data_IF_997129856816
#
_entry.id   IF_997129856816
#
_cell.length_a   1.000
_cell.length_b   1.000
_cell.length_c   1.000
_cell.angle_alpha   90.00
_cell.angle_beta   90.00
_cell.angle_gamma   90.00
#
_symmetry.space_group_name_H-M   'P 1'
#
loop_
_entity.id
_entity.type
_entity.pdbx_description
1 polymer ?
#
# COMPACT_ATOMS: atom_id res chain seq x y z
N UNK A 1 -50.68 26.92 18.83
CA UNK A 1 -49.84 26.09 19.67
C UNK A 1 -48.77 27.03 19.92
N UNK A 2 -47.89 27.23 21.58
CA UNK A 2 -46.93 28.23 21.45
C UNK A 2 -45.66 27.48 21.27
N UNK A 3 -45.21 28.08 20.59
CA UNK A 3 -43.66 27.36 20.38
C UNK A 3 -42.88 27.65 20.86
N UNK A 4 -42.10 26.30 21.54
CA UNK A 4 -41.09 26.30 22.44
C UNK A 4 -40.05 27.17 22.29
N UNK A 5 -39.37 28.27 22.58
CA UNK A 5 -38.46 28.79 22.18
C UNK A 5 -37.29 27.82 23.15
N UNK A 6 -35.98 27.43 22.26
CA UNK A 6 -34.90 26.98 22.96
C UNK A 6 -34.18 28.18 23.41
N UNK A 7 -33.73 27.70 24.73
CA UNK A 7 -32.79 28.50 25.54
C UNK A 7 -31.10 28.74 24.51
N UNK A 8 -31.35 30.12 24.69
CA UNK A 8 -29.68 29.95 23.42
C UNK A 8 -28.26 29.58 24.04
N UNK A 9 -28.37 28.94 25.42
CA UNK A 9 -27.34 28.65 25.76
C UNK A 9 -27.41 27.37 25.66
N UNK A 10 -28.59 26.65 25.06
CA UNK A 10 -28.31 25.22 24.22
C UNK A 10 -27.91 24.60 22.88
N UNK A 11 -27.94 26.29 22.48
CA UNK A 11 -27.63 26.26 21.09
C UNK A 11 -25.94 26.38 20.79
N UNK A 12 -25.41 25.32 19.99
CA UNK A 12 -24.03 25.41 19.18
C UNK A 12 -23.54 26.92 18.81
N UNK A 13 -22.78 28.09 19.41
CA UNK A 13 -22.36 28.37 18.64
C UNK A 13 -21.76 28.92 17.27
N UNK A 14 -21.42 27.83 16.99
CA UNK A 14 -21.50 27.37 14.66
C UNK A 14 -22.28 26.63 13.84
N UNK A 15 -23.32 26.13 14.70
CA UNK A 15 -24.18 25.72 13.82
C UNK A 15 -25.81 26.27 14.31
N UNK A 16 -26.19 26.87 15.37
CA UNK A 16 -27.34 27.88 15.85
C UNK A 16 -27.95 26.66 16.47
N UNK A 17 -27.66 25.26 16.27
CA UNK A 17 -28.74 24.14 16.37
C UNK A 17 -28.53 23.35 18.05
N UNK A 18 -29.39 23.20 18.42
CA UNK A 18 -29.20 22.51 19.94
C UNK A 18 -28.03 21.53 19.52
N UNK A 19 -27.40 21.66 20.72
CA UNK A 19 -26.02 20.61 21.12
C UNK A 19 -26.51 19.39 21.31
N UNK A 20 -26.06 18.53 20.83
CA UNK A 20 -25.75 17.04 21.09
C UNK A 20 -24.91 16.53 22.00
N UNK A 21 -23.74 17.14 21.80
CA UNK A 21 -22.52 16.51 22.59
C UNK A 21 -21.71 17.55 23.24
N UNK A 22 -22.09 18.45 24.20
CA UNK A 22 -21.63 20.06 24.16
C UNK A 22 -20.33 19.42 24.73
N UNK A 23 -19.26 20.53 24.17
CA UNK A 23 -17.78 20.59 24.55
C UNK A 23 -17.34 21.60 24.65
N UNK A 24 -16.47 22.04 25.94
CA UNK A 24 -15.97 23.36 26.41
C UNK A 24 -14.43 23.13 25.86
N UNK A 25 -14.21 24.22 24.96
CA UNK A 25 -12.57 24.73 24.45
C UNK A 25 -11.64 25.43 25.58
N UNK A 26 -10.65 25.23 25.72
CA UNK A 26 -9.93 26.07 26.34
C UNK A 26 -10.10 27.96 26.95
N UNK A 27 -11.30 28.11 25.99
CA UNK A 27 -11.65 29.22 26.28
C UNK A 27 -13.12 29.71 26.72
N UNK A 28 -13.29 28.45 27.10
CA UNK A 28 -14.42 28.34 28.01
C UNK A 28 -15.64 28.37 27.60
N UNK A 29 -15.61 28.68 26.17
CA UNK A 29 -16.85 28.52 25.20
C UNK A 29 -17.33 27.17 25.00
N UNK A 30 -18.48 26.98 25.48
CA UNK A 30 -19.26 25.17 24.71
C UNK A 30 -19.63 25.53 23.19
N UNK A 31 -19.36 24.29 22.97
CA UNK A 31 -19.75 23.81 21.12
C UNK A 31 -20.44 22.59 21.23
N UNK A 32 -21.08 22.28 20.13
CA UNK A 32 -21.68 20.80 19.79
C UNK A 32 -20.31 20.43 19.49
N UNK A 33 -19.87 19.13 20.15
CA UNK A 33 -18.70 18.18 19.34
C UNK A 33 -18.42 18.38 17.98
N UNK A 34 -19.53 17.71 17.33
CA UNK A 34 -19.42 17.45 15.55
C UNK A 34 -18.96 19.03 15.07
N UNK A 35 -18.99 19.89 15.24
CA UNK A 35 -19.10 21.11 15.14
C UNK A 35 -17.61 21.89 14.88
N UNK A 36 -17.46 21.80 16.32
CA UNK A 36 -16.09 22.28 16.95
C UNK A 36 -14.88 21.16 16.16
N UNK A 37 -15.00 19.92 15.89
CA UNK A 37 -14.20 19.20 15.30
C UNK A 37 -14.18 19.19 14.10
N UNK A 38 -14.97 19.62 13.44
CA UNK A 38 -14.88 19.94 12.13
C UNK A 38 -14.61 20.89 12.00
N UNK A 39 -14.27 21.61 12.67
CA UNK A 39 -13.46 23.72 12.50
C UNK A 39 -12.35 23.32 13.07
N UNK A 40 -11.80 22.54 13.96
CA UNK A 40 -10.53 22.44 14.42
C UNK A 40 -9.38 21.24 12.93
N UNK A 41 -10.38 19.73 12.94
CA UNK A 41 -9.54 18.97 12.19
C UNK A 41 -9.83 18.99 10.64
N UNK A 42 -10.85 19.24 10.36
CA UNK A 42 -11.63 19.05 8.68
C UNK A 42 -11.30 20.40 8.46
N UNK A 43 -11.52 21.48 8.76
CA UNK A 43 -11.04 23.05 8.41
C UNK A 43 -9.72 23.34 8.78
N UNK A 44 -9.21 22.82 9.64
CA UNK A 44 -7.50 22.89 9.60
C UNK A 44 -7.62 24.23 10.30
N UNK A 45 -8.26 25.06 11.14
CA UNK A 45 -8.32 26.37 11.87
C UNK A 45 -7.41 26.20 13.39
N UNK A 46 -6.89 26.87 14.06
CA UNK A 46 -6.45 26.77 15.38
C UNK A 46 -7.28 28.23 16.24
N UNK A 47 -8.16 28.43 15.81
CA UNK A 47 -8.98 29.50 16.78
C UNK A 47 -10.01 29.15 16.98
N UNK A 48 -10.27 29.35 18.01
CA UNK A 48 -11.96 29.79 18.64
C UNK A 48 -12.69 29.96 17.66
N UNK A 49 -13.43 29.95 17.58
CA UNK A 49 -14.64 30.35 16.70
C UNK A 49 -15.35 31.81 17.24
N UNK A 50 -15.67 31.71 18.27
CA UNK A 50 -16.24 33.29 18.70
C UNK A 50 -15.07 33.77 19.30
N UNK A 51 -14.06 33.57 19.89
CA UNK A 51 -13.01 34.33 20.76
C UNK A 51 -12.18 35.07 19.60
N UNK A 52 -11.73 34.31 18.84
CA UNK A 52 -10.77 33.86 17.73
C UNK A 52 -9.29 33.91 18.26
N UNK A 53 -9.27 33.83 19.47
CA UNK A 53 -7.84 33.40 20.52
C UNK A 53 -7.94 31.81 20.13
N UNK A 54 -6.42 31.87 19.94
CA UNK A 54 -5.87 30.86 19.59
C UNK A 54 -5.99 29.54 20.87
N UNK A 55 -6.25 28.07 20.28
CA UNK A 55 -6.02 27.31 20.69
C UNK A 55 -4.78 26.29 21.00
N UNK A 56 -4.28 26.63 22.33
CA UNK A 56 -2.83 25.82 22.02
C UNK A 56 -3.40 24.48 22.51
N UNK A 57 -4.35 23.85 23.03
CA UNK A 57 -4.29 22.45 23.17
C UNK A 57 -6.03 22.02 22.62
N UNK A 58 -5.66 20.79 21.94
CA UNK A 58 -7.04 19.98 20.93
C UNK A 58 -8.30 19.31 21.88
N UNK A 59 -7.64 19.43 23.14
CA UNK A 59 -8.55 18.81 24.35
C UNK A 59 -10.04 19.29 24.37
N UNK A 60 -10.48 18.69 23.95
CA UNK A 60 -11.88 19.15 24.10
C UNK A 60 -12.81 18.31 25.28
N UNK A 61 -12.83 19.75 26.31
CA UNK A 61 -13.89 19.26 27.76
C UNK A 61 -15.02 18.81 27.50
N UNK A 62 -15.54 17.68 28.20
CA UNK A 62 -17.31 17.84 28.36
C UNK A 62 -17.94 18.46 29.10
N UNK A 63 -18.81 19.08 28.57
CA UNK A 63 -19.76 19.98 29.36
C UNK A 63 -21.07 18.89 29.93
N UNK A 64 -20.61 17.94 30.80
CA UNK A 64 -21.61 17.38 31.65
C UNK A 64 -22.96 17.93 31.82
N UNK A 65 -22.68 18.89 32.93
CA UNK A 65 -23.87 19.78 33.40
C UNK A 65 -24.82 20.15 32.48
N UNK A 66 -23.60 20.80 31.36
CA UNK A 66 -24.65 21.53 30.43
C UNK A 66 -25.81 20.26 29.61
N UNK A 67 -25.03 19.26 28.89
CA UNK A 67 -25.72 18.26 28.63
C UNK A 67 -27.21 17.71 29.44
N UNK A 68 -27.17 17.39 30.77
CA UNK A 68 -27.82 17.19 31.82
C UNK A 68 -28.87 18.04 31.65
N UNK A 69 -28.77 19.34 31.53
CA UNK A 69 -30.22 20.54 31.36
C UNK A 69 -30.24 20.45 29.98
N UNK A 70 -29.82 20.49 28.98
CA UNK A 70 -30.54 20.24 27.31
C UNK A 70 -31.13 18.49 27.20
N UNK A 71 -31.33 17.49 28.37
CA UNK A 71 -31.82 16.80 28.33
C UNK A 71 -32.93 16.70 29.07
N UNK A 72 -32.87 17.17 30.01
CA UNK A 72 -34.16 17.06 31.18
C UNK A 72 -35.02 18.25 30.11
N UNK A 73 -34.84 19.24 29.79
CA UNK A 73 -35.40 20.15 28.65
C UNK A 73 -35.84 19.64 28.03
N UNK A 74 -35.30 18.78 26.93
CA UNK A 74 -36.13 18.07 26.04
C UNK A 74 -37.06 16.96 26.33
N UNK A 75 -36.65 16.50 27.39
CA UNK A 75 -37.91 15.88 27.95
C UNK A 75 -39.06 16.60 28.36
N UNK A 76 -38.72 17.49 29.09
CA UNK A 76 -40.11 18.34 29.82
C UNK A 76 -40.69 19.19 28.55
N UNK A 77 -40.11 18.88 27.45
CA UNK A 77 -41.06 19.20 26.34
C UNK A 77 -40.96 18.66 24.96
N UNK A 78 -41.28 17.28 25.19
CA UNK A 78 -41.43 16.63 24.64
C UNK A 78 -42.74 15.83 24.03
N UNK A 79 -43.71 16.55 24.89
CA UNK A 79 -44.94 16.67 24.51
C UNK A 79 -45.51 18.42 23.46
N UNK A 80 -44.68 18.88 22.90
CA UNK A 80 -44.57 19.97 22.06
C UNK A 80 -43.54 19.55 21.51
N UNK A 81 -43.15 18.60 20.71
CA UNK A 81 -42.78 18.27 19.50
C UNK A 81 -41.33 18.19 19.47
N UNK A 82 -40.90 18.47 20.65
CA UNK A 82 -39.02 18.07 21.04
C UNK A 82 -38.39 16.66 21.12
N UNK A 83 -37.47 16.66 20.26
CA UNK A 83 -37.05 15.08 20.11
C UNK A 83 -35.92 15.18 21.95
N UNK A 84 -36.25 14.10 22.00
CA UNK A 84 -35.54 13.51 23.21
C UNK A 84 -33.79 13.22 22.28
N UNK A 85 -32.90 13.76 22.75
CA UNK A 85 -31.63 13.53 22.16
C UNK A 85 -30.89 12.52 22.90
N UNK A 86 -30.64 11.03 22.54
CA UNK A 86 -30.91 9.55 23.38
C UNK A 86 -29.37 10.31 23.39
N UNK A 87 -29.06 10.24 24.83
CA UNK A 87 -27.57 9.73 25.60
C UNK A 87 -26.21 9.08 24.32
N UNK A 88 -25.57 9.70 24.08
CA UNK A 88 -24.34 9.57 23.28
C UNK A 88 -23.65 8.44 23.86
N UNK A 89 -23.53 7.48 23.73
CA UNK A 89 -22.46 6.66 24.67
C UNK A 89 -21.22 7.09 25.20
N UNK A 90 -21.31 7.08 26.15
CA UNK A 90 -19.86 8.10 26.95
C UNK A 90 -18.92 7.71 26.12
N UNK A 91 -17.63 8.24 25.76
CA UNK A 91 -16.48 7.98 25.02
C UNK A 91 -15.71 7.74 26.22
N UNK A 92 -15.98 6.48 27.10
CA UNK A 92 -14.80 6.69 28.15
C UNK A 92 -13.76 6.92 27.52
N UNK A 93 -12.73 7.24 27.56
CA UNK A 93 -11.78 8.04 27.25
C UNK A 93 -10.64 7.10 26.46
N UNK A 94 -10.97 6.52 25.12
CA UNK A 94 -10.34 5.17 24.51
C UNK A 94 -8.95 4.89 24.38
N UNK A 95 -8.51 5.87 24.90
CA UNK A 95 -6.92 6.02 24.77
C UNK A 95 -6.52 5.80 25.94
N UNK A 96 -7.45 5.75 26.76
CA UNK A 96 -6.68 5.34 28.69
C UNK A 96 -6.91 3.86 28.61
N UNK A 97 -8.58 3.60 28.00
CA UNK A 97 -8.51 2.15 28.23
C UNK A 97 -7.85 1.27 27.33
N UNK A 98 -7.24 1.83 26.31
CA UNK A 98 -6.44 1.07 25.06
C UNK A 98 -4.62 1.08 25.64
N UNK A 99 -4.64 2.21 26.35
CA UNK A 99 -3.38 2.53 27.15
C UNK A 99 -3.00 1.12 28.50
N UNK A 100 -4.67 0.92 29.07
CA UNK A 100 -4.35 0.10 29.87
C UNK A 100 -4.03 -1.23 29.37
N UNK A 101 -5.06 -1.90 28.26
CA UNK A 101 -4.91 -3.22 27.33
C UNK A 101 -3.27 -2.89 27.00
N UNK A 102 -2.74 -2.19 26.94
CA UNK A 102 -1.82 -2.40 25.98
C UNK A 102 -0.66 -2.33 27.10
N UNK A 103 -0.48 -1.93 28.21
CA UNK A 103 0.33 -2.07 29.64
C UNK A 103 0.17 -3.31 30.39
N UNK A 104 -1.02 -3.95 30.14
CA UNK A 104 -1.35 -5.12 30.70
C UNK A 104 -1.09 -5.91 29.95
N UNK A 105 -0.83 -5.64 28.69
CA UNK A 105 -0.38 -6.69 27.70
C UNK A 105 0.68 -6.78 27.38
N UNK A 106 1.18 -6.33 28.12
CA UNK A 106 2.86 -5.75 27.55
C UNK A 106 3.36 -6.89 28.95
N UNK A 107 2.52 -7.14 30.03
CA UNK A 107 3.02 -7.63 30.80
C UNK A 107 3.03 -9.04 31.50
N UNK A 108 2.23 -10.01 30.14
CA UNK A 108 1.97 -11.25 30.11
C UNK A 108 2.41 -12.05 29.67
N UNK A 109 3.01 -13.54 29.70
CA UNK A 109 3.07 -14.14 28.56
C UNK A 109 1.91 -15.30 28.51
N UNK A 110 0.68 -14.35 28.81
CA UNK A 110 -0.52 -15.72 28.28
C UNK A 110 -0.92 -15.08 27.23
N UNK A 111 -0.85 -15.98 26.04
CA UNK A 111 -1.47 -15.99 24.81
C UNK A 111 -3.13 -15.21 24.99
N UNK A 112 -4.08 -15.93 25.63
CA UNK A 112 -5.53 -15.99 25.87
C UNK A 112 -5.75 -14.68 25.94
N UNK A 113 -4.96 -14.17 26.85
CA UNK A 113 -4.91 -11.87 27.14
C UNK A 113 -4.72 -11.98 25.86
N UNK A 114 -3.56 -11.93 25.13
CA UNK A 114 -3.90 -11.36 23.96
C UNK A 114 -4.36 -11.39 22.73
N UNK A 115 -4.63 -12.26 22.64
CA UNK A 115 -6.38 -12.21 21.73
C UNK A 115 -7.67 -11.94 22.28
N UNK A 116 -7.42 -11.96 23.66
CA UNK A 116 -8.65 -11.06 24.14
C UNK A 116 -8.56 -9.40 24.35
N UNK A 117 -7.25 -8.74 24.09
CA UNK A 117 -6.95 -7.77 23.84
C UNK A 117 -6.85 -7.48 22.63
N UNK A 118 -6.59 -7.93 21.15
CA UNK A 118 -6.53 -8.06 19.80
C UNK A 118 -8.19 -7.84 19.42
N UNK A 119 -9.21 -9.05 20.19
CA UNK A 119 -10.22 -8.76 19.47
C UNK A 119 -11.08 -7.62 20.16
N UNK A 120 -10.69 -7.10 21.39
CA UNK A 120 -11.22 -5.43 21.83
C UNK A 120 -10.27 -4.63 21.08
N UNK A 121 -9.22 -4.51 20.46
CA UNK A 121 -8.56 -3.58 19.85
C UNK A 121 -9.68 -3.36 18.08
N UNK A 122 -9.54 -4.72 17.98
CA UNK A 122 -10.58 -4.73 16.57
C UNK A 122 -11.64 -4.09 16.49
N UNK A 123 -12.20 -4.47 17.86
CA UNK A 123 -13.95 -3.80 17.92
C UNK A 123 -13.49 -1.90 17.67
N UNK A 124 -12.51 -1.79 18.36
CA UNK A 124 -12.20 -0.28 18.09
C UNK A 124 -12.03 0.57 17.20
N UNK A 125 -11.32 -0.39 16.72
CA UNK A 125 -10.51 0.01 15.38
C UNK A 125 -11.69 0.22 13.80
N UNK A 126 -13.00 -1.05 14.34
CA UNK A 126 -14.08 -0.74 13.23
C UNK A 126 -15.22 0.64 13.80
N UNK A 127 -15.20 1.40 15.05
CA UNK A 127 -15.44 2.66 15.38
C UNK A 127 -14.83 3.65 14.54
N UNK A 128 -14.45 3.91 13.64
CA UNK A 128 -13.94 5.03 12.62
C UNK A 128 -12.54 5.85 12.67
N UNK A 129 -12.22 6.68 12.10
CA UNK A 129 -10.71 6.90 11.81
C UNK A 129 -10.53 7.87 13.00
N UNK A 130 -11.26 8.38 13.63
CA UNK A 130 -11.01 9.23 15.15
C UNK A 130 -10.49 8.00 15.80
N UNK A 131 -10.75 6.81 16.07
CA UNK A 131 -10.02 5.54 16.88
C UNK A 131 -8.58 5.38 16.05
N UNK A 132 -7.97 5.72 14.90
CA UNK A 132 -7.09 5.04 14.71
C UNK A 132 -6.19 5.94 15.10
N UNK A 133 -6.30 7.20 14.86
CA UNK A 133 -4.82 8.02 15.75
C UNK A 133 -5.22 8.28 16.84
N UNK A 134 -6.61 8.06 17.78
CA UNK A 134 -6.31 7.26 18.80
C UNK A 134 -5.05 6.34 19.51
N UNK A 135 -5.58 5.46 18.54
CA UNK A 135 -4.79 4.29 18.97
C UNK A 135 -3.34 4.32 18.78
N UNK A 136 -3.02 5.00 17.63
CA UNK A 136 -1.20 5.51 17.41
C UNK A 136 -1.02 6.58 18.84
N UNK A 137 -1.72 6.79 19.02
CA UNK A 137 -0.95 8.36 19.79
C UNK A 137 -0.96 7.06 21.30
N UNK A 138 -1.59 5.97 21.67
CA UNK A 138 -1.62 5.14 22.86
C UNK A 138 -0.97 4.24 22.66
N UNK A 139 -0.04 3.90 21.55
CA UNK A 139 1.34 3.09 21.19
C UNK A 139 0.75 1.53 20.71
N UNK A 140 -0.42 1.83 20.05
CA UNK A 140 -1.34 0.29 19.55
C UNK A 140 -0.51 -0.15 18.64
N UNK A 141 0.22 0.84 17.91
CA UNK A 141 1.22 0.02 16.52
C UNK A 141 2.41 -0.63 16.91
N UNK A 142 3.05 -0.29 18.22
CA UNK A 142 4.21 -0.72 18.47
C UNK A 142 3.66 -1.80 19.63
N UNK A 143 2.98 -1.98 20.54
CA UNK A 143 2.15 -3.29 20.39
C UNK A 143 1.73 -4.62 19.40
N UNK A 144 1.62 -4.21 18.45
CA UNK A 144 0.81 -4.68 17.21
C UNK A 144 2.23 -5.29 16.46
N UNK A 145 3.13 -4.60 16.56
CA UNK A 145 4.41 -4.85 16.07
C UNK A 145 5.33 -5.93 16.87
N UNK A 146 5.43 -5.83 17.95
CA UNK A 146 5.51 -6.58 18.95
C UNK A 146 5.36 -8.56 18.55
N UNK A 147 4.19 -8.24 18.79
CA UNK A 147 3.36 -9.56 18.48
C UNK A 147 3.67 -10.13 17.53
N UNK A 148 3.74 -9.13 16.07
CA UNK A 148 4.37 -10.14 14.80
C UNK A 148 5.57 -10.80 14.95
N UNK A 149 6.75 -9.61 15.80
CA UNK A 149 8.05 -9.94 15.82
C UNK A 149 8.08 -11.67 16.55
N UNK A 150 7.54 -11.40 17.92
CA UNK A 150 7.06 -12.57 19.00
C UNK A 150 7.18 -13.74 18.27
N UNK A 151 6.47 -13.83 17.35
CA UNK A 151 5.97 -15.23 16.75
C UNK A 151 7.23 -15.50 15.57
N UNK A 152 7.99 -14.83 15.51
CA UNK A 152 9.24 -15.15 14.46
C UNK A 152 10.61 -15.69 15.47
N UNK A 153 10.27 -15.31 16.69
CA UNK A 153 11.84 -16.01 17.32
C UNK A 153 11.14 -17.24 18.62
N UNK A 154 9.64 -17.62 17.67
CA UNK A 154 9.09 -19.31 18.67
C UNK A 154 9.09 -19.75 17.80
N UNK A 155 8.91 -19.87 17.02
CA UNK A 155 8.90 -20.87 15.34
C UNK A 155 10.65 -21.33 15.54
N UNK A 156 11.63 -20.51 15.68
CA UNK A 156 12.96 -20.69 15.66
C UNK A 156 13.50 -21.98 16.85
N UNK A 157 12.38 -22.60 17.72
CA UNK A 157 12.71 -23.26 18.81
C UNK A 157 11.91 -24.14 19.68
N UNK A 158 10.54 -24.48 19.01
CA UNK A 158 9.46 -25.33 19.78
C UNK A 158 8.96 -26.28 18.72
N UNK A 159 9.21 -27.36 18.65
CA UNK A 159 8.28 -28.42 17.92
C UNK A 159 7.25 -29.13 18.46
N UNK A 160 6.08 -28.06 19.02
CA UNK A 160 4.80 -28.36 18.91
C UNK A 160 3.65 -27.72 18.61
N UNK A 161 2.98 -28.47 17.44
CA UNK A 161 2.31 -28.09 16.59
C UNK A 161 0.96 -27.69 16.91
N UNK A 162 0.60 -27.73 18.18
CA UNK A 162 -0.36 -27.54 19.13
C UNK A 162 -0.23 -25.71 19.34
N UNK A 163 0.81 -25.40 20.11
CA UNK A 163 1.46 -24.33 20.33
C UNK A 163 1.55 -23.05 19.37
N UNK A 164 1.80 -23.78 17.72
CA UNK A 164 2.08 -22.57 16.91
C UNK A 164 1.25 -22.02 16.08
N UNK A 165 -0.06 -22.81 16.40
CA UNK A 165 -1.22 -22.56 15.83
C UNK A 165 -1.93 -21.35 16.22
N UNK A 166 -1.61 -21.07 17.62
CA UNK A 166 -2.52 -20.27 18.58
C UNK A 166 -1.58 -18.97 18.47
N UNK A 167 0.22 -19.11 18.07
CA UNK A 167 0.74 -18.12 18.31
C UNK A 167 0.44 -17.36 16.29
N UNK A 168 0.05 -18.23 15.50
CA UNK A 168 -0.41 -17.90 14.25
C UNK A 168 -1.49 -17.21 14.00
N UNK A 169 -2.41 -17.49 14.81
CA UNK A 169 -3.84 -16.44 15.24
C UNK A 169 -3.34 -15.45 15.56
N UNK A 170 -2.99 -15.09 16.90
CA UNK A 170 -2.59 -13.99 17.42
C UNK A 170 -1.88 -12.68 16.14
N UNK A 171 -1.19 -13.63 15.34
CA UNK A 171 -0.52 -12.66 14.45
C UNK A 171 -0.89 -12.18 13.12
N UNK A 172 -1.54 -13.06 12.75
CA UNK A 172 -2.42 -12.64 11.50
C UNK A 172 -3.90 -11.67 11.96
N UNK A 173 -4.29 -11.92 13.72
CA UNK A 173 -5.08 -11.01 14.10
C UNK A 173 -4.69 -9.19 14.24
N UNK A 174 -3.60 -9.36 14.77
CA UNK A 174 -2.81 -8.50 14.92
C UNK A 174 -2.23 -7.50 13.44
N UNK A 175 -2.10 -8.11 12.18
CA UNK A 175 -1.87 -7.87 10.70
C UNK A 175 -2.98 -7.21 10.34
N UNK A 176 -3.71 -8.11 10.39
CA UNK A 176 -5.41 -7.33 10.03
C UNK A 176 -5.51 -6.35 11.22
N UNK A 177 -5.39 -6.07 11.89
CA UNK A 177 -5.78 -4.62 12.81
C UNK A 177 -4.66 -3.82 12.06
N UNK A 178 -3.42 -3.86 12.20
CA UNK A 178 -2.93 -3.09 11.37
C UNK A 178 -3.59 -2.37 10.10
N UNK A 179 -3.32 -3.54 9.11
CA UNK A 179 -3.99 -3.25 7.98
C UNK A 179 -5.13 -2.15 7.68
N UNK A 180 -5.98 -2.24 8.78
CA UNK A 180 -7.36 -1.77 9.12
C UNK A 180 -6.92 -0.10 9.75
N UNK A 181 -6.12 0.28 10.37
CA UNK A 181 -5.74 1.03 10.86
C UNK A 181 -5.22 2.46 10.22
N UNK A 182 -5.17 1.67 9.11
CA UNK A 182 -4.40 3.08 8.09
C UNK A 182 -3.72 4.36 8.63
N UNK A 183 -2.35 3.13 9.14
CA UNK A 183 -0.91 3.85 10.11
C UNK A 183 -0.92 5.20 9.29
N UNK A 184 -0.26 6.48 10.08
CA UNK A 184 0.20 7.28 9.85
C UNK A 184 1.51 7.30 8.92
N UNK A 185 1.64 8.33 7.80
CA UNK A 185 3.02 8.27 7.08
C UNK A 185 4.45 8.43 8.18
N UNK A 186 3.85 9.05 9.46
CA UNK A 186 4.55 9.62 10.45
C UNK A 186 5.42 8.40 10.95
N UNK A 187 4.15 7.61 11.68
CA UNK A 187 4.25 6.58 12.68
C UNK A 187 4.89 5.95 11.75
N UNK A 188 4.40 5.11 10.88
CA UNK A 188 5.30 4.50 9.73
C UNK A 188 6.63 4.52 9.11
N UNK A 189 7.22 5.84 9.21
CA UNK A 189 8.71 6.48 9.13
C UNK A 189 9.62 5.70 10.07
N UNK A 190 8.73 6.04 11.60
CA UNK A 190 9.18 5.78 12.89
C UNK A 190 10.02 4.26 12.96
N UNK A 191 8.82 3.51 12.99
CA UNK A 191 8.98 1.75 12.55
C UNK A 191 10.10 1.83 12.22
N UNK A 192 9.90 1.75 10.17
CA UNK A 192 10.72 1.53 9.48
C UNK A 192 12.49 2.11 9.56
N UNK A 193 12.05 3.04 9.95
CA UNK A 193 13.94 3.87 10.04
C UNK A 193 14.27 2.98 11.69
N UNK A 194 13.43 3.19 12.84
CA UNK A 194 14.26 3.30 14.11
C UNK A 194 13.76 1.52 14.76
N UNK A 195 12.72 0.71 14.27
CA UNK A 195 12.31 -0.33 14.93
C UNK A 195 13.26 -1.43 14.23
N UNK A 196 14.38 -1.65 14.84
CA UNK A 196 15.22 -3.42 14.04
C UNK A 196 14.53 -4.14 14.06
N UNK A 197 14.06 -4.94 12.95
CA UNK A 197 13.50 -6.32 13.22
C UNK A 197 12.19 -5.91 12.32
N UNK A 198 11.49 -4.88 11.78
CA UNK A 198 9.81 -4.27 11.34
C UNK A 198 9.94 -5.21 9.95
N UNK A 199 10.58 -4.61 9.22
CA UNK A 199 10.79 -5.47 8.06
C UNK A 199 10.83 -7.07 7.92
N UNK A 200 11.91 -7.51 8.51
CA UNK A 200 12.14 -8.90 8.45
C UNK A 200 10.78 -9.63 9.66
N UNK A 201 10.31 -9.27 10.73
CA UNK A 201 8.96 -9.57 11.21
C UNK A 201 8.00 -10.06 9.76
N UNK A 202 7.57 -9.30 9.32
CA UNK A 202 6.97 -9.21 7.83
C UNK A 202 7.72 -10.09 6.78
N UNK A 203 8.55 -10.06 6.31
CA UNK A 203 9.32 -11.29 5.61
C UNK A 203 9.03 -12.95 6.08
N UNK A 204 9.17 -12.99 7.31
CA UNK A 204 8.59 -14.02 8.65
C UNK A 204 7.27 -14.71 7.94
N UNK A 205 6.64 -13.59 8.28
CA UNK A 205 4.74 -13.55 8.10
C UNK A 205 4.70 -13.87 6.27
N UNK A 206 5.35 -13.47 5.45
CA UNK A 206 6.00 -13.75 3.88
C UNK A 206 6.00 -15.19 3.77
N UNK A 207 6.71 -16.07 4.63
CA UNK A 207 7.27 -16.99 4.67
C UNK A 207 6.02 -18.50 4.71
N UNK A 208 5.82 -18.40 5.85
CA UNK A 208 4.71 -19.49 6.92
C UNK A 208 3.01 -18.75 6.81
N UNK A 209 3.31 -17.43 6.77
CA UNK A 209 1.52 -17.19 6.74
C UNK A 209 0.41 -17.05 6.13
N UNK A 210 -0.57 -17.56 6.08
CA UNK A 210 -1.65 -17.85 5.60
C UNK A 210 -1.54 -16.99 4.23
N UNK A 211 -2.69 -16.77 3.23
CA UNK A 211 -2.96 -16.25 2.30
C UNK A 211 -3.05 -14.65 2.45
N UNK A 212 -3.55 -14.52 3.60
CA UNK A 212 -4.65 -13.26 3.97
C UNK A 212 -3.73 -12.75 5.05
N UNK A 213 -2.87 -13.11 5.62
CA UNK A 213 -1.66 -12.63 6.25
C UNK A 213 -0.76 -11.95 5.45
N UNK A 214 -0.18 -12.91 4.32
CA UNK A 214 0.80 -12.56 3.01
C UNK A 214 0.60 -11.57 2.25
N UNK A 215 -0.99 -11.48 2.20
CA UNK A 215 -1.73 -10.01 1.64
C UNK A 215 -1.47 -8.63 2.56
N UNK A 216 -1.82 -9.06 3.97
CA UNK A 216 -1.73 -7.88 5.14
C UNK A 216 -0.16 -7.14 4.89
N UNK A 217 0.63 -8.29 5.17
CA UNK A 217 2.04 -8.02 5.18
C UNK A 217 2.97 -7.32 4.17
N UNK A 218 1.92 -7.74 3.05
CA UNK A 218 2.98 -6.56 1.46
C UNK A 218 2.08 -5.67 1.46
N UNK A 219 0.72 -5.60 2.19
CA UNK A 219 0.70 -4.27 1.73
C UNK A 219 1.03 -2.87 3.28
N UNK A 220 1.36 -3.20 3.95
CA UNK A 220 2.34 -2.78 5.15
C UNK A 220 3.66 -2.88 5.00
N UNK A 221 4.41 -3.84 4.03
CA UNK A 221 5.66 -3.43 3.16
C UNK A 221 5.62 -2.05 2.65
N UNK A 222 4.75 -2.25 1.42
CA UNK A 222 4.01 -1.22 0.38
C UNK A 222 3.84 -0.04 0.60
N UNK A 223 3.45 0.21 2.10
CA UNK A 223 3.02 1.42 2.95
C UNK A 223 4.41 1.88 3.25
N UNK A 224 5.23 1.28 4.13
CA UNK A 224 6.43 1.33 4.78
C UNK A 224 7.30 1.92 3.78
N UNK A 225 8.06 1.08 3.24
CA UNK A 225 8.73 1.40 1.95
C UNK A 225 8.32 2.67 1.13
N UNK A 226 7.63 3.50 0.91
CA UNK A 226 6.99 4.99 0.59
C UNK A 226 7.65 5.63 1.50
N UNK A 227 7.94 5.60 2.58
CA UNK A 227 8.51 6.85 3.60
C UNK A 227 9.78 5.89 4.06
N UNK A 228 10.57 4.86 3.68
CA UNK A 228 11.56 4.46 4.28
C UNK A 228 12.99 5.34 3.45
N UNK A 229 13.64 5.36 4.51
CA UNK A 229 15.18 6.36 4.14
C UNK A 229 15.82 5.44 3.05
N UNK A 230 17.11 6.18 2.64
CA UNK A 230 17.76 5.44 1.42
C UNK A 230 18.62 3.94 1.59
N UNK A 231 18.89 3.95 3.30
CA UNK A 231 19.63 3.00 4.08
C UNK A 231 18.89 1.71 4.02
N UNK A 232 17.30 1.88 4.34
CA UNK A 232 16.65 0.90 4.46
C UNK A 232 16.25 -0.13 3.16
N UNK A 233 16.23 0.95 1.86
CA UNK A 233 15.77 0.74 0.60
C UNK A 233 17.42 0.09 -0.15
N UNK A 234 17.98 -0.19 0.59
CA UNK A 234 19.37 -0.61 0.26
C UNK A 234 19.83 -2.45 1.14
N UNK A 235 19.29 -2.34 2.43
CA UNK A 235 19.66 -2.95 3.33
C UNK A 235 18.81 -4.58 3.12
N UNK A 236 17.22 -4.45 2.16
CA UNK A 236 17.15 -5.51 1.62
C UNK A 236 17.67 -6.66 1.42
N UNK A 237 17.40 -7.89 1.66
CA UNK A 237 18.10 -9.19 1.58
C UNK A 237 17.56 -10.20 0.72
N UNK A 238 18.33 -10.91 0.31
CA UNK A 238 17.91 -11.93 -0.85
C UNK A 238 16.42 -12.97 -0.63
N UNK A 239 16.56 -12.79 0.48
CA UNK A 239 14.83 -13.70 0.54
C UNK A 239 13.48 -12.69 0.91
N UNK A 240 13.78 -11.44 0.69
CA UNK A 240 13.17 -10.66 0.72
C UNK A 240 12.29 -10.54 -0.04
N UNK A 241 13.28 -10.27 -1.69
CA UNK A 241 12.78 -10.46 -2.95
C UNK A 241 12.60 -11.77 -3.23
N UNK A 242 13.01 -12.99 -2.85
CA UNK A 242 12.34 -14.30 -3.37
C UNK A 242 10.74 -14.80 -2.43
N UNK A 243 10.65 -13.92 -1.72
CA UNK A 243 8.99 -13.96 -0.67
C UNK A 243 8.04 -13.09 -1.56
N UNK A 244 8.25 -11.64 -1.89
CA UNK A 244 7.83 -11.01 -2.50
C UNK A 244 7.74 -11.37 -3.97
N UNK A 245 8.30 -12.05 -4.27
CA UNK A 245 7.96 -12.35 -6.13
C UNK A 245 7.50 -14.23 -6.18
N UNK A 246 7.04 -14.75 -4.64
CA UNK A 246 6.15 -15.83 -3.87
C UNK A 246 4.86 -15.16 -4.23
N UNK A 247 4.48 -14.04 -3.60
CA UNK A 247 3.38 -13.48 -3.48
C UNK A 247 3.08 -13.22 -5.09
N UNK A 248 3.71 -12.71 -5.67
CA UNK A 248 3.53 -12.34 -7.56
C UNK A 248 2.74 -13.78 -8.09
N UNK A 249 3.92 -14.91 -7.66
CA UNK A 249 3.20 -16.40 -8.20
C UNK A 249 2.44 -16.97 -8.03
N UNK A 250 1.58 -16.35 -6.62
CA UNK A 250 0.53 -17.52 -5.83
C UNK A 250 -0.71 -16.44 -6.23
N UNK A 251 -0.60 -15.39 -7.05
CA UNK A 251 -1.38 -14.31 -7.55
C UNK A 251 -2.43 -14.40 -6.10
N UNK A 252 -2.36 -14.35 -4.66
CA UNK A 252 -3.14 -14.45 -3.79
C UNK A 252 -4.32 -13.30 -4.23
N UNK A 253 -3.79 -12.21 -4.09
CA UNK A 253 -5.02 -11.28 -4.29
C UNK A 253 -4.45 -10.14 -5.72
N UNK A 254 -5.65 -9.70 -6.10
CA UNK A 254 -5.14 -8.25 -7.06
C UNK A 254 -4.51 -7.29 -6.46
N UNK A 255 -5.09 -6.82 -5.62
CA UNK A 255 -4.22 -5.42 -4.33
C UNK A 255 -2.66 -6.19 -3.77
N UNK A 256 -2.38 -7.21 -3.16
CA UNK A 256 -1.76 -7.61 -3.06
C UNK A 256 -0.36 -8.24 -3.89
N UNK A 257 -0.67 -8.39 -5.73
CA UNK A 257 0.02 -8.50 -6.31
C UNK A 257 0.69 -7.15 -6.90
N UNK A 258 -0.26 -6.42 -6.92
CA UNK A 258 -0.19 -4.29 -7.38
C UNK A 258 0.51 -4.10 -6.47
N UNK A 259 0.52 -4.26 -5.24
CA UNK A 259 1.34 -3.75 -4.50
C UNK A 259 3.09 -4.27 -4.20
N UNK A 260 2.83 -5.40 -4.49
CA UNK A 260 4.05 -6.04 -5.05
C UNK A 260 4.93 -5.87 -5.69
N UNK A 261 4.19 -5.69 -7.06
CA UNK A 261 4.86 -5.27 -8.45
C UNK A 261 5.45 -3.34 -7.87
N UNK A 262 4.91 -2.56 -6.85
CA UNK A 262 5.43 -1.29 -6.71
C UNK A 262 6.59 -1.71 -5.69
N UNK A 263 6.54 -2.65 -4.92
CA UNK A 263 7.62 -2.49 -4.05
C UNK A 263 8.91 -2.79 -4.77
N UNK A 264 8.84 -3.70 -5.66
CA UNK A 264 9.95 -4.14 -6.63
C UNK A 264 10.48 -3.73 -7.73
N UNK A 265 9.03 -2.30 -7.80
CA UNK A 265 9.82 -1.66 -8.88
C UNK A 265 10.65 -0.30 -8.66
N UNK A 266 9.69 0.42 -7.09
CA UNK A 266 10.31 1.11 -5.86
C UNK A 266 11.83 0.82 -5.53
N UNK A 267 12.24 -0.79 -5.12
CA UNK A 267 13.46 -0.91 -4.86
C UNK A 267 14.48 -1.13 -5.94
N UNK A 268 14.14 -1.48 -7.37
CA UNK A 268 14.61 -2.11 -8.34
C UNK A 268 15.31 -0.50 -9.19
N UNK A 269 15.45 0.37 -8.51
CA UNK A 269 15.79 1.62 -9.21
C UNK A 269 17.16 1.30 -10.02
N UNK A 270 17.37 2.15 -11.35
CA UNK A 270 18.43 2.13 -12.45
C UNK A 270 19.58 2.37 -11.67
N UNK A 271 20.07 2.76 -10.16
CA UNK A 271 21.02 2.80 -9.18
C UNK A 271 21.27 1.64 -8.17
N UNK A 272 20.20 0.70 -8.48
CA UNK A 272 20.27 -0.01 -7.01
C UNK A 272 20.46 -0.98 -7.55
N UNK A 273 21.07 -2.31 -6.53
CA UNK A 273 22.09 -3.36 -6.85
C UNK A 273 20.93 -4.64 -6.57
N UNK A 274 19.80 -4.19 -6.16
CA UNK A 274 18.59 -5.03 -5.54
C UNK A 274 17.92 -5.83 -6.78
N UNK A 275 18.05 -5.17 -7.88
CA UNK A 275 17.35 -5.88 -8.71
C UNK A 275 18.42 -7.54 -9.52
N UNK A 276 19.89 -7.27 -9.01
CA UNK A 276 20.24 -8.50 -9.23
C UNK A 276 19.54 -9.95 -8.41
N UNK A 277 19.13 -9.34 -7.22
CA UNK A 277 18.47 -10.21 -5.51
C UNK A 277 17.01 -10.63 -6.08
N UNK A 278 16.29 -9.22 -7.08
CA UNK A 278 15.06 -9.63 -7.14
C UNK A 278 15.38 -10.69 -8.96
N UNK A 279 16.41 -10.84 -9.68
CA UNK A 279 16.34 -12.05 -10.56
C UNK A 279 16.67 -13.13 -10.19
N UNK A 280 17.37 -12.89 -9.07
CA UNK A 280 18.16 -14.11 -8.34
C UNK A 280 16.67 -15.14 -7.69
N UNK A 281 15.60 -14.23 -7.17
CA UNK A 281 14.34 -14.32 -6.27
C UNK A 281 13.64 -15.52 -7.50
N UNK A 282 13.78 -15.05 -8.73
CA UNK A 282 13.13 -15.58 -9.56
C UNK A 282 11.80 -14.61 -10.33
N UNK A 283 11.89 -13.13 -10.30
CA UNK A 283 11.18 -12.81 -10.74
C UNK A 283 11.08 -12.79 -12.40
N UNK A 284 12.03 -12.42 -13.21
CA UNK A 284 12.18 -12.13 -14.31
C UNK A 284 11.08 -13.68 -14.86
N UNK A 285 11.20 -15.01 -14.54
CA UNK A 285 10.24 -15.83 -14.85
C UNK A 285 8.82 -15.81 -14.84
N UNK A 286 8.08 -14.65 -13.23
CA UNK A 286 7.22 -15.05 -12.76
C UNK A 286 6.89 -13.81 -13.29
N UNK A 287 7.43 -12.72 -14.17
CA UNK A 287 6.61 -11.77 -14.74
C UNK A 287 6.61 -12.20 -16.11
N UNK A 288 6.92 -13.34 -17.20
CA UNK A 288 6.85 -13.27 -18.73
C UNK A 288 5.40 -14.55 -18.02
N UNK A 289 5.24 -15.40 -16.93
CA UNK A 289 4.58 -16.16 -16.81
C UNK A 289 2.86 -15.14 -16.96
N UNK A 290 2.69 -14.46 -15.84
CA UNK A 290 1.91 -13.33 -15.64
C UNK A 290 2.11 -12.82 -16.62
N UNK A 291 2.56 -12.06 -17.35
CA UNK A 291 2.35 -11.53 -18.78
C UNK A 291 1.42 -12.36 -19.68
N UNK A 292 1.77 -13.88 -19.94
CA UNK A 292 1.30 -14.31 -20.95
C UNK A 292 -0.21 -15.22 -20.43
N UNK A 293 -0.05 -15.14 -19.49
CA UNK A 293 -1.34 -15.45 -18.79
C UNK A 293 -2.62 -14.42 -18.64
N UNK A 294 -2.20 -13.10 -18.52
CA UNK A 294 -2.78 -11.87 -18.51
C UNK A 294 -3.87 -11.58 -19.60
N UNK A 295 -5.11 -11.71 -18.62
CA UNK A 295 -6.60 -11.71 -20.38
C UNK A 295 -6.64 -9.93 -20.27
N UNK A 296 -6.50 -9.15 -19.44
CA UNK A 296 -6.43 -7.85 -19.29
C UNK A 296 -4.80 -7.39 -19.64
N UNK A 297 -4.51 -6.62 -21.14
CA UNK A 297 -3.60 -5.78 -21.32
C UNK A 297 -3.50 -4.82 -20.36
N UNK A 298 -3.98 -3.93 -19.59
CA UNK A 298 -3.79 -2.82 -18.85
C UNK A 298 -3.33 -3.84 -17.79
N UNK A 299 -3.29 -5.17 -17.27
CA UNK A 299 -2.53 -5.37 -16.10
C UNK A 299 -0.98 -5.14 -16.15
N UNK A 300 -0.62 -5.24 -17.60
CA UNK A 300 0.44 -5.75 -17.96
C UNK A 300 1.51 -5.02 -17.70
N UNK A 301 1.59 -3.13 -17.26
CA UNK A 301 1.51 -2.13 -17.31
C UNK A 301 2.80 -2.13 -16.63
N UNK A 302 2.47 -2.52 -15.07
CA UNK A 302 3.68 -2.48 -13.99
C UNK A 302 4.73 -3.25 -14.27
N UNK A 303 4.24 -5.23 -14.66
CA UNK A 303 4.99 -5.80 -14.74
C UNK A 303 6.32 -5.76 -15.65
N UNK A 304 5.83 -5.32 -17.68
CA UNK A 304 6.85 -4.80 -17.95
C UNK A 304 7.81 -3.76 -17.58
N UNK A 305 7.20 -2.34 -16.97
CA UNK A 305 7.84 -1.48 -16.10
C UNK A 305 8.95 -2.03 -15.27
N UNK A 306 8.73 -3.58 -14.50
CA UNK A 306 9.31 -4.05 -13.69
C UNK A 306 10.40 -4.80 -14.76
N UNK A 307 10.23 -5.54 -15.53
CA UNK A 307 10.52 -6.10 -16.23
C UNK A 307 11.56 -5.65 -16.83
N UNK A 308 11.75 -3.85 -17.33
CA UNK A 308 12.27 -3.57 -18.03
C UNK A 308 13.40 -2.72 -17.50
N UNK A 309 13.37 -2.36 -15.92
CA UNK A 309 14.47 -2.38 -14.62
C UNK A 309 15.50 -3.48 -14.64
N UNK A 310 14.85 -4.58 -14.51
CA UNK A 310 15.41 -6.02 -14.44
C UNK A 310 16.23 -6.20 -15.85
N UNK A 311 15.82 -6.27 -16.71
CA UNK A 311 16.80 -5.94 -17.96
C UNK A 311 17.84 -5.57 -18.03
N UNK A 312 18.06 -4.53 -17.00
CA UNK A 312 19.10 -3.69 -17.00
C UNK A 312 20.10 -4.38 -16.69
N UNK A 313 20.53 -5.39 -15.74
CA UNK A 313 21.38 -6.29 -15.57
C UNK A 313 21.25 -7.65 -16.75
N UNK A 314 22.68 -7.76 -16.53
CA UNK A 314 23.54 -9.13 -17.81
C UNK A 314 22.21 -10.50 -16.93
N UNK A 315 22.18 -10.69 -15.82
CA UNK A 315 21.60 -11.60 -15.25
C UNK A 315 19.63 -11.46 -15.96
N UNK A 316 19.60 -10.40 -15.71
CA UNK A 316 18.03 -10.13 -15.79
C UNK A 316 17.76 -10.59 -17.17
N UNK A 317 18.63 -10.15 -18.59
CA UNK A 317 18.09 -10.19 -19.78
C UNK A 317 18.65 -12.10 -19.52
N UNK A 318 19.58 -12.43 -18.86
CA UNK A 318 20.03 -13.62 -19.17
C UNK A 318 18.88 -14.46 -18.88
N UNK A 319 17.84 -14.24 -17.89
CA UNK A 319 16.67 -15.18 -17.64
C UNK A 319 15.84 -15.17 -18.21
N UNK A 320 15.80 -13.99 -18.73
CA UNK A 320 14.40 -13.66 -20.30
C UNK A 320 14.62 -14.05 -21.19
N UNK A 321 16.17 -14.54 -21.78
CA UNK A 321 16.34 -15.46 -23.03
C UNK A 321 16.10 -17.00 -22.68
N UNK A 322 16.80 -17.05 -21.38
CA UNK A 322 16.65 -18.44 -20.94
C UNK A 322 14.67 -19.20 -21.14
N UNK A 323 14.05 -17.81 -20.56
CA UNK A 323 12.61 -18.67 -21.26
C UNK A 323 11.79 -18.71 -23.01
N UNK A 324 11.52 -19.47 -22.90
CA UNK A 324 11.12 -19.87 -24.65
C UNK A 324 10.06 -18.65 -25.19
N UNK A 325 9.08 -18.06 -24.06
CA UNK A 325 8.09 -16.76 -24.77
C UNK A 325 8.91 -15.67 -23.87
N UNK A 326 10.11 -15.33 -23.84
CA UNK A 326 10.35 -14.27 -23.16
C UNK A 326 10.28 -13.30 -24.48
N UNK A 327 11.03 -13.20 -25.65
CA UNK A 327 11.16 -11.92 -26.36
C UNK A 327 9.69 -12.00 -27.04
N UNK A 328 8.83 -13.22 -26.68
CA UNK A 328 7.63 -13.05 -27.76
C UNK A 328 6.10 -12.18 -27.18
N UNK A 329 6.02 -12.62 -25.45
CA UNK A 329 5.53 -11.81 -24.92
C UNK A 329 5.89 -10.17 -24.51
N UNK A 330 7.49 -9.58 -24.93
CA UNK A 330 7.49 -8.58 -24.60
C UNK A 330 7.13 -7.80 -26.21
N UNK A 331 7.85 -8.78 -27.04
CA UNK A 331 7.17 -8.24 -29.22
C UNK A 331 5.56 -7.94 -28.58
N UNK A 332 4.76 -8.72 -28.09
CA UNK A 332 3.14 -9.13 -28.33
C UNK A 332 2.42 -7.73 -27.84
N UNK A 333 3.09 -7.41 -26.89
CA UNK A 333 2.57 -6.46 -25.98
C UNK A 333 2.62 -4.68 -25.84
N UNK A 334 3.93 -4.47 -27.20
CA UNK A 334 4.03 -3.54 -27.57
C UNK A 334 2.88 -2.70 -28.43
N UNK A 335 2.29 -1.68 -28.14
CA UNK A 335 1.30 -0.87 -28.64
C UNK A 335 -0.05 -1.56 -28.21
N UNK A 336 -0.12 -2.56 -27.16
CA UNK A 336 -1.06 -3.05 -26.78
C UNK A 336 -1.84 -2.60 -25.28
N UNK A 337 -0.98 -2.13 -24.67
CA UNK A 337 -1.11 -2.00 -22.99
C UNK A 337 -1.27 -0.53 -23.15
N UNK A 338 -0.23 0.12 -23.49
CA UNK A 338 0.08 1.75 -22.87
C UNK A 338 0.98 2.35 -23.68
N UNK A 339 1.38 3.30 -23.78
CA UNK A 339 2.65 4.18 -24.10
C UNK A 339 3.69 3.99 -23.43
N UNK A 340 3.50 3.73 -21.84
CA UNK A 340 4.69 3.36 -20.81
C UNK A 340 5.14 2.28 -21.13
N UNK A 341 3.99 1.09 -21.27
CA UNK A 341 4.44 0.16 -21.60
C UNK A 341 5.11 -0.68 -22.64
N UNK A 342 4.86 0.35 -23.47
CA UNK A 342 5.45 0.58 -25.06
C UNK A 342 7.11 0.58 -25.01
N UNK A 343 7.18 2.10 -24.35
CA UNK A 343 8.55 2.26 -24.60
C UNK A 343 9.43 1.29 -23.50
N UNK A 344 8.59 0.77 -22.17
CA UNK A 344 9.26 -0.26 -21.11
C UNK A 344 9.81 -1.51 -22.42
N UNK A 345 9.01 -1.84 -23.48
CA UNK A 345 9.26 -3.45 -24.07
C UNK A 345 9.95 -2.61 -25.00
N UNK A 346 10.10 -1.74 -25.57
CA UNK A 346 11.22 -1.29 -26.76
C UNK A 346 12.90 -1.43 -25.97
N UNK A 347 12.66 -0.78 -24.97
CA UNK A 347 14.19 -0.69 -24.10
C UNK A 347 14.58 -2.12 -23.54
N UNK A 348 13.59 -2.60 -23.19
CA UNK A 348 14.13 -4.47 -23.10
C UNK A 348 14.64 -4.90 -24.55
N UNK A 349 13.89 -4.49 -25.40
CA UNK A 349 14.77 -5.31 -26.83
C UNK A 349 15.62 -4.83 -27.33
N UNK A 350 16.43 -3.35 -26.60
CA UNK A 350 17.31 -2.55 -27.20
C UNK A 350 18.30 -3.19 -26.13
N UNK A 351 18.25 -3.65 -25.16
CA UNK A 351 18.90 -3.79 -23.78
C UNK A 351 19.90 -5.11 -24.52
N UNK A 352 18.60 -5.83 -24.77
CA UNK A 352 18.98 -7.59 -25.17
C UNK A 352 19.54 -6.96 -26.95
N UNK A 353 19.45 -6.39 -27.92
CA UNK A 353 20.66 -6.08 -29.16
C UNK A 353 21.23 -5.39 -29.19
N UNK A 354 21.94 -4.66 -27.93
CA UNK A 354 23.39 -3.98 -27.49
C UNK A 354 23.73 -5.27 -26.75
N UNK A 355 23.52 -6.00 -26.01
CA UNK A 355 23.92 -6.62 -24.94
C UNK A 355 24.49 -7.88 -24.89
N UNK A 356 23.68 -8.93 -25.66
CA UNK A 356 22.95 -10.15 -25.59
C UNK A 356 22.45 -10.60 -26.75
N UNK A 357 22.93 -10.26 -27.83
CA UNK A 357 23.24 -10.62 -29.21
C UNK A 357 23.65 -11.61 -29.39
N UNK A 358 22.63 -13.04 -30.02
CA UNK A 358 23.43 -13.66 -30.72
C UNK A 358 23.08 -14.08 -32.25
N UNK A 359 23.14 -14.95 -32.80
CA UNK A 359 22.52 -15.25 -34.14
C UNK A 359 21.09 -15.54 -33.79
N UNK A 360 21.61 -16.85 -32.58
CA UNK A 360 19.90 -17.23 -32.83
C UNK A 360 19.05 -16.14 -31.93
N UNK A 361 19.39 -15.39 -30.83
CA UNK A 361 18.26 -14.27 -30.73
C UNK A 361 17.68 -13.72 -32.00
N UNK A 362 18.89 -13.05 -32.61
CA UNK A 362 18.31 -12.17 -33.54
C UNK A 362 17.45 -12.98 -34.60
N UNK A 363 17.41 -14.16 -34.91
CA UNK A 363 16.64 -15.19 -35.37
C UNK A 363 15.21 -15.32 -35.03
N UNK A 364 15.31 -15.80 -33.51
CA UNK A 364 13.91 -15.62 -32.83
C UNK A 364 13.24 -14.34 -32.54
N UNK A 365 14.03 -13.29 -32.68
CA UNK A 365 13.51 -11.79 -33.02
C UNK A 365 12.88 -11.73 -33.58
N UNK A 366 12.83 -12.20 -35.33
CA UNK A 366 12.32 -11.90 -36.24
C UNK A 366 11.03 -13.12 -36.54
N UNK A 367 11.23 -14.49 -35.75
CA UNK A 367 10.14 -15.41 -35.89
C UNK A 367 9.19 -14.83 -35.13
N UNK A 368 9.23 -14.00 -33.76
CA UNK A 368 8.11 -14.08 -33.28
C UNK A 368 7.66 -12.49 -33.31
N UNK A 369 8.02 -11.69 -34.60
CA UNK A 369 7.38 -10.78 -35.26
C UNK A 369 8.30 -9.53 -34.33
N UNK A 370 9.17 -9.32 -33.80
CA UNK A 370 9.71 -7.52 -33.38
C UNK A 370 9.54 -7.30 -34.19
N UNK A 371 10.36 -7.54 -35.56
CA UNK A 371 10.86 -6.69 -36.43
C UNK A 371 9.56 -5.79 -37.36
N UNK A 372 8.48 -6.61 -37.80
CA UNK A 372 7.45 -6.27 -37.88
C UNK A 372 6.78 -4.80 -36.93
N UNK A 373 7.04 -5.62 -35.57
CA UNK A 373 6.31 -4.86 -33.97
C UNK A 373 7.24 -3.62 -34.50
N UNK A 374 8.61 -3.57 -34.55
CA UNK A 374 9.38 -2.07 -34.55
C UNK A 374 9.01 -0.93 -35.55
N UNK A 375 8.90 -1.92 -36.35
CA UNK A 375 8.24 -1.00 -37.55
C UNK A 375 7.00 -0.16 -37.68
N UNK A 376 6.00 -0.56 -36.94
CA UNK A 376 4.65 -0.11 -36.54
C UNK A 376 4.40 0.99 -36.21
N UNK A 377 5.47 0.93 -34.46
CA UNK A 377 6.44 1.60 -33.85
C UNK A 377 6.91 3.16 -34.52
N UNK A 378 7.47 3.10 -35.86
CA UNK A 378 7.57 4.11 -36.18
C UNK A 378 6.44 4.62 -36.96
N UNK A 379 5.97 4.02 -37.48
CA UNK A 379 4.22 5.03 -37.83
C UNK A 379 3.17 5.30 -36.90
N UNK A 380 3.04 4.46 -36.11
CA UNK A 380 2.43 4.69 -34.96
C UNK A 380 2.61 6.27 -33.62
N UNK A 381 1.60 7.34 -33.72
CA UNK A 381 2.47 8.30 -32.39
C UNK A 381 2.94 7.68 -31.24
N UNK A 382 4.17 7.75 -31.16
CA UNK A 382 4.85 7.40 -29.85
C UNK A 382 6.13 8.22 -29.82
N UNK A 383 6.23 8.21 -28.28
CA UNK A 383 7.38 9.59 -27.87
C UNK A 383 8.20 9.16 -28.85
N UNK A 384 9.07 10.53 -29.54
CA UNK A 384 10.35 9.92 -29.97
C UNK A 384 11.51 9.65 -29.55
N UNK A 385 12.15 9.23 -28.40
CA UNK A 385 12.63 8.56 -27.52
C UNK A 385 12.65 7.11 -28.27
N UNK A 386 11.05 6.62 -28.28
CA UNK A 386 10.80 5.07 -28.41
C UNK A 386 11.13 4.97 -29.54
N UNK A 387 10.80 6.15 -30.91
CA UNK A 387 11.00 5.57 -32.45
C UNK A 387 12.28 5.48 -32.32
N UNK A 388 13.49 6.38 -31.81
CA UNK A 388 14.65 6.59 -32.38
C UNK A 388 15.63 5.46 -31.31
N UNK A 389 14.88 4.67 -30.20
CA UNK A 389 15.30 3.54 -30.18
C UNK A 389 15.18 2.49 -31.11
N UNK A 390 13.76 2.40 -31.55
CA UNK A 390 12.97 1.24 -32.16
C UNK A 390 14.26 1.50 -33.84
N UNK A 391 14.09 2.52 -34.66
CA UNK A 391 15.34 2.64 -35.13
C UNK A 391 16.67 2.18 -35.19
N UNK A 392 17.25 2.55 -33.98
CA UNK A 392 18.67 2.10 -33.85
C UNK A 392 18.42 0.64 -33.43
N UNK A 393 17.49 -0.22 -33.14
CA UNK A 393 17.34 -1.79 -33.60
C UNK A 393 17.84 -2.18 -34.71
N UNK A 394 16.49 -1.72 -35.86
CA UNK A 394 16.83 -2.64 -36.72
C UNK A 394 17.72 -1.73 -37.64
N UNK A 395 18.51 -0.55 -37.67
CA UNK A 395 20.35 -0.65 -38.04
C UNK A 395 20.83 -1.71 -37.80
N UNK A 396 20.94 -1.76 -36.09
CA UNK A 396 21.92 -3.16 -36.05
C UNK A 396 22.10 -3.65 -36.64
N UNK A 397 20.74 -4.64 -37.28
CA UNK A 397 20.59 -6.14 -37.69
C UNK A 397 20.52 -5.93 -39.00
N UNK A 398 20.41 -4.80 -39.65
CA UNK A 398 19.41 -4.77 -41.07
C UNK A 398 19.88 -6.00 -41.93
N UNK A 399 21.55 -5.94 -41.85
CA UNK A 399 21.88 -7.49 -43.02
C UNK A 399 21.42 -8.82 -42.82
N UNK A 400 20.32 -9.24 -41.46
CA UNK A 400 19.63 -10.43 -41.31
C UNK A 400 18.12 -10.07 -41.58
N UNK A 401 17.86 -8.98 -41.22
CA UNK A 401 16.25 -8.53 -41.02
C UNK A 401 15.36 -7.92 -42.33
N UNK A 402 16.24 -6.69 -43.18
CA UNK A 402 15.53 -6.19 -44.39
C UNK A 402 15.23 -6.98 -44.90
N UNK A 403 15.42 -8.12 -45.53
CA UNK A 403 15.26 -8.81 -46.99
C UNK A 403 14.31 -9.97 -46.40
N UNK A 404 13.75 -10.19 -44.64
CA UNK A 404 13.45 -11.75 -44.54
C UNK A 404 11.81 -11.15 -44.94
N UNK A 405 11.30 -12.47 -45.39
CA UNK A 405 10.08 -12.59 -45.75
C UNK A 405 8.88 -12.56 -44.34
N UNK A 406 9.80 -13.03 -43.70
CA UNK A 406 8.68 -12.63 -42.15
C UNK A 406 8.35 -11.22 -41.65
N UNK A 407 8.64 -10.14 -43.02
CA UNK A 407 8.44 -8.74 -42.69
C UNK A 407 7.12 -8.80 -43.49
N UNK A 408 6.31 -8.23 -42.95
CA UNK A 408 4.89 -7.92 -44.08
C UNK A 408 5.20 -6.91 -44.91
N UNK A 409 5.49 -7.07 -46.12
CA UNK A 409 5.82 -6.11 -47.17
C UNK A 409 5.11 -4.82 -47.13
N UNK A 410 4.02 -4.43 -46.29
CA UNK A 410 3.88 -2.83 -46.08
C UNK A 410 4.68 -2.02 -44.95
N UNK A 411 5.49 -2.76 -44.13
CA UNK A 411 5.45 -2.51 -43.02
C UNK A 411 7.83 -2.45 -43.70
N UNK A 412 8.08 -3.10 -44.99
CA UNK A 412 9.38 -2.84 -45.69
C UNK A 412 9.70 -1.40 -45.75
N UNK A 413 8.80 -0.26 -46.54
CA UNK A 413 8.56 1.17 -46.52
C UNK A 413 8.67 2.24 -45.36
N UNK A 414 8.45 1.57 -44.20
CA UNK A 414 9.02 2.27 -42.51
C UNK A 414 10.47 1.74 -42.16
N UNK A 415 11.22 0.54 -42.88
CA UNK A 415 12.10 -0.25 -42.32
C UNK A 415 13.35 1.29 -42.49
N UNK A 416 14.00 1.67 -41.67
CA UNK A 416 14.92 2.85 -41.68
C UNK A 416 15.82 2.39 -42.68
N UNK A 417 16.44 3.68 -43.90
CA UNK A 417 17.32 3.40 -44.25
C UNK A 417 18.65 3.39 -43.62
N UNK A 418 19.49 2.69 -44.23
CA UNK A 418 21.31 2.53 -43.88
C UNK A 418 21.45 3.47 -43.31
#
# INVERSE_FOLDING_TARGET
MDEVEIPAHFLCPISLQLMRDPVVVATGITYDRDNIEKWLFYCKNKTCPVTKQVLSDSDLTPNHTLRRLIQSWCTLNASHGIEIIPTPKLPVNKTQIVKLLIKDAEKFLDHNMQLKCLRKLKSITLEGERSSSCLESAGAVEFLVSIIKSNNHSISQELNDSLSDEFMKASDEALSILNQLQISDCCLRKIINYDCGFVEALVGVLKQGNYQSRAYATMLLKNAFKVADSIQLTSTTREFFAEIVRVLRDQISQQASKAALKILIQLCTPRSRNRIKAVEGGAVMVLIELILEASENRACELKLILLDQLCRSAEGRAELLKHGAGLAVVSKKILRVSRVASDSAVKILCYICKFSTTCRVVQEMLEVGVVAKLCLVLQVDCSYKTKERARKILRLHSKVWRNSSCIPSHLLASYPSS
#
